data_IF_009156100045
#
_entry.id   IF_009156100045
#
_cell.length_a   1.000
_cell.length_b   1.000
_cell.length_c   1.000
_cell.angle_alpha   90.00
_cell.angle_beta   90.00
_cell.angle_gamma   90.00
#
_symmetry.space_group_name_H-M   'P 1'
#
loop_
_entity.id
_entity.type
_entity.pdbx_description
1 polymer ?
#
# COMPACT_ATOMS: atom_id res chain seq x y z
N UNK A 1 17.72 4.67 -20.09
CA UNK A 1 16.77 4.22 -19.51
C UNK A 1 16.00 5.74 -18.74
N UNK A 2 14.78 5.69 -18.83
CA UNK A 2 14.15 6.70 -18.46
C UNK A 2 14.33 7.24 -16.73
N UNK A 3 14.52 8.21 -16.61
CA UNK A 3 15.33 9.05 -15.41
C UNK A 3 13.62 9.02 -14.49
N UNK A 4 14.02 8.28 -13.14
CA UNK A 4 13.25 7.75 -12.21
C UNK A 4 13.06 9.16 -11.15
N UNK A 5 11.90 9.61 -10.90
CA UNK A 5 11.36 10.15 -9.71
C UNK A 5 12.26 11.37 -9.51
N UNK A 6 12.49 11.79 -8.31
CA UNK A 6 12.54 13.14 -7.60
C UNK A 6 13.74 12.69 -6.28
N UNK A 7 14.44 12.94 -6.24
CA UNK A 7 15.99 12.78 -4.80
C UNK A 7 16.08 13.89 -3.98
N UNK A 8 16.06 14.05 -3.02
CA UNK A 8 16.81 14.84 -1.86
C UNK A 8 17.73 14.90 -1.71
N UNK A 9 18.73 15.33 -1.81
CA UNK A 9 19.99 15.50 -1.23
C UNK A 9 20.55 16.26 -0.27
N UNK A 10 20.61 15.83 1.23
CA UNK A 10 21.08 16.89 2.33
C UNK A 10 22.64 16.64 3.14
N UNK A 11 23.70 17.89 2.39
CA UNK A 11 25.11 17.28 2.62
C UNK A 11 25.54 19.13 2.91
N UNK A 12 26.12 19.25 4.10
CA UNK A 12 26.79 20.28 4.08
C UNK A 12 28.07 20.85 3.71
N UNK A 13 29.04 19.70 2.88
CA UNK A 13 29.84 19.84 2.29
C UNK A 13 29.22 20.26 0.33
N UNK A 14 29.42 21.56 -0.40
CA UNK A 14 29.23 21.65 -1.26
C UNK A 14 30.21 20.78 -2.34
N UNK A 15 31.23 19.99 -2.24
CA UNK A 15 31.59 19.75 -3.35
C UNK A 15 31.49 17.86 -3.21
N UNK A 16 30.57 17.63 -2.27
CA UNK A 16 29.40 16.18 -2.13
C UNK A 16 28.87 16.58 -2.74
N UNK A 17 28.18 18.23 -2.18
CA UNK A 17 26.82 18.15 -3.46
C UNK A 17 26.72 17.91 -4.55
N UNK A 18 27.76 18.81 -5.06
CA UNK A 18 28.06 18.89 -6.94
C UNK A 18 28.19 17.49 -7.39
N UNK A 19 29.15 16.77 -6.60
CA UNK A 19 29.21 15.14 -7.38
C UNK A 19 27.86 14.56 -7.56
N UNK A 20 27.18 14.58 -6.22
CA UNK A 20 26.16 13.85 -5.97
C UNK A 20 25.41 14.70 -7.37
N UNK A 21 25.02 15.55 -7.10
CA UNK A 21 24.06 16.05 -8.38
C UNK A 21 24.61 15.88 -10.08
N UNK A 22 25.54 15.77 -10.24
CA UNK A 22 26.18 15.18 -11.28
C UNK A 22 26.17 14.02 -11.41
N UNK A 23 26.59 12.86 -10.80
CA UNK A 23 26.06 11.64 -10.81
C UNK A 23 24.39 11.13 -11.00
N UNK A 24 24.06 11.91 -9.85
CA UNK A 24 22.23 11.34 -9.91
C UNK A 24 21.46 12.19 -10.79
N UNK A 25 21.74 13.15 -11.80
CA UNK A 25 21.31 13.69 -12.44
C UNK A 25 20.99 12.88 -14.11
N UNK A 26 22.23 11.70 -14.03
CA UNK A 26 21.77 11.22 -15.00
C UNK A 26 20.82 9.74 -14.68
N UNK A 27 20.50 9.45 -13.40
CA UNK A 27 20.00 8.80 -13.09
C UNK A 27 18.16 9.43 -12.37
N UNK A 28 18.32 10.10 -11.79
CA UNK A 28 16.81 10.71 -11.20
C UNK A 28 16.44 12.06 -12.02
N UNK A 29 15.33 12.15 -11.98
CA UNK A 29 14.12 13.10 -13.26
C UNK A 29 14.66 14.79 -12.84
N UNK A 30 14.96 14.35 -11.36
CA UNK A 30 14.83 15.80 -10.35
C UNK A 30 16.32 15.87 -9.13
N UNK A 31 17.32 16.62 -9.42
CA UNK A 31 17.82 16.35 -8.34
C UNK A 31 17.98 17.52 -7.08
N UNK A 32 17.21 17.66 -6.00
CA UNK A 32 17.14 18.70 -5.53
C UNK A 32 18.71 18.60 -3.97
N UNK A 33 19.32 19.29 -4.20
CA UNK A 33 20.59 19.78 -3.53
C UNK A 33 19.91 20.44 -2.10
N UNK A 34 20.34 20.51 -1.05
CA UNK A 34 20.36 21.38 -0.09
C UNK A 34 21.34 21.52 1.19
N UNK A 35 21.88 22.02 1.34
CA UNK A 35 23.25 22.74 2.48
C UNK A 35 22.83 22.48 4.12
N UNK A 36 21.70 22.67 4.58
CA UNK A 36 21.27 22.55 5.98
C UNK A 36 19.75 21.48 5.87
N UNK A 37 19.84 21.22 6.93
CA UNK A 37 18.37 20.23 6.71
C UNK A 37 17.23 21.15 7.03
N UNK A 38 17.23 22.24 7.44
CA UNK A 38 15.77 23.06 8.18
C UNK A 38 15.25 23.27 7.08
N UNK A 39 15.62 23.07 5.73
CA UNK A 39 14.70 22.86 4.35
C UNK A 39 13.84 21.74 4.19
N UNK A 40 14.43 20.48 4.85
CA UNK A 40 13.72 19.50 4.56
C UNK A 40 12.16 19.30 4.50
N UNK A 41 11.85 19.82 5.68
CA UNK A 41 10.14 19.92 5.54
C UNK A 41 9.41 20.83 5.22
N UNK A 42 9.79 22.08 4.51
CA UNK A 42 9.15 22.90 3.38
C UNK A 42 9.22 21.81 2.35
N UNK A 43 10.30 21.28 1.45
CA UNK A 43 10.82 20.54 0.30
C UNK A 43 9.78 19.68 0.70
N UNK A 44 9.76 18.64 1.49
CA UNK A 44 8.87 17.53 1.62
C UNK A 44 7.31 17.79 0.87
N UNK A 45 6.91 19.42 1.79
CA UNK A 45 5.34 19.73 1.74
C UNK A 45 4.88 19.85 0.54
N UNK A 46 6.03 19.56 -0.82
CA UNK A 46 5.91 19.91 -2.00
C UNK A 46 5.20 18.64 -2.63
N UNK A 47 5.35 17.69 -1.67
CA UNK A 47 4.95 16.01 -1.89
C UNK A 47 5.87 15.60 -3.57
N UNK A 48 6.77 15.88 -3.90
CA UNK A 48 7.76 15.81 -5.05
C UNK A 48 8.96 14.97 -4.85
N UNK A 49 9.37 14.78 -3.27
CA UNK A 49 10.24 13.73 -3.31
C UNK A 49 9.81 12.47 -2.72
N UNK A 50 10.24 11.81 -4.03
CA UNK A 50 10.53 10.28 -3.69
C UNK A 50 11.37 9.57 -2.76
N UNK A 51 12.54 10.00 -2.74
CA UNK A 51 13.76 9.36 -2.00
C UNK A 51 14.71 10.72 -0.83
N UNK A 52 15.18 10.68 0.22
CA UNK A 52 16.02 11.47 0.67
C UNK A 52 17.18 10.42 0.94
N UNK A 53 18.30 11.19 0.17
CA UNK A 53 19.88 10.80 1.39
C UNK A 53 20.48 12.17 2.10
N UNK A 54 20.41 11.67 3.25
CA UNK A 54 20.82 12.24 4.48
C UNK A 54 22.35 12.36 5.03
N UNK A 55 23.00 13.51 4.96
CA UNK A 55 24.20 13.09 5.61
C UNK A 55 23.36 13.20 7.66
N UNK A 56 24.96 12.49 8.12
CA UNK A 56 24.70 11.85 9.29
C UNK A 56 25.17 13.40 10.10
N UNK A 57 26.39 14.12 10.01
CA UNK A 57 26.76 15.04 10.42
C UNK A 57 26.51 16.39 9.57
N UNK A 58 26.21 17.44 10.19
CA UNK A 58 26.27 18.62 9.70
C UNK A 58 26.69 19.71 10.61
N UNK A 59 28.04 19.17 10.89
CA UNK A 59 28.89 20.51 12.05
C UNK A 59 29.87 19.68 11.68
N UNK A 60 30.64 20.50 11.33
CA UNK A 60 32.33 20.32 11.05
C UNK A 60 32.92 20.10 12.78
N UNK A 61 33.43 19.32 12.60
CA UNK A 61 34.25 18.63 13.76
C UNK A 61 33.64 17.75 14.58
N UNK A 62 31.81 17.19 14.90
CA UNK A 62 31.23 16.25 15.43
C UNK A 62 30.86 15.19 15.05
N UNK A 63 31.59 14.26 15.38
CA UNK A 63 30.90 13.26 14.33
C UNK A 63 30.54 11.64 15.31
N UNK A 64 29.32 12.34 15.71
CA UNK A 64 28.81 11.71 16.37
C UNK A 64 27.38 11.12 16.30
N UNK A 65 27.40 11.46 14.67
CA UNK A 65 25.51 10.84 13.74
C UNK A 65 24.17 11.42 14.71
N UNK A 66 24.35 11.70 15.74
CA UNK A 66 23.14 12.12 16.08
C UNK A 66 22.59 13.09 15.91
N UNK A 67 23.06 14.06 15.10
CA UNK A 67 21.70 14.85 13.72
C UNK A 67 21.57 14.45 12.82
N UNK A 68 21.97 13.28 12.16
CA UNK A 68 21.53 12.65 11.03
C UNK A 68 20.55 12.12 11.60
N UNK A 69 20.49 11.38 13.00
CA UNK A 69 19.01 10.57 13.22
C UNK A 69 18.15 11.03 14.11
N UNK A 70 18.32 12.20 14.28
CA UNK A 70 17.22 13.67 14.87
C UNK A 70 16.73 13.81 13.89
N UNK A 71 17.24 14.34 12.76
CA UNK A 71 16.46 14.81 11.43
C UNK A 71 15.53 12.96 10.66
N UNK A 72 16.61 12.47 10.58
CA UNK A 72 15.89 11.30 10.22
C UNK A 72 14.22 11.13 11.11
N UNK A 73 14.20 11.08 12.08
CA UNK A 73 12.96 10.85 13.12
C UNK A 73 12.11 12.11 12.55
N UNK A 74 12.53 13.09 12.51
CA UNK A 74 11.63 14.15 12.23
C UNK A 74 11.45 13.87 10.31
N UNK A 75 12.17 13.42 9.37
CA UNK A 75 11.20 13.24 8.11
C UNK A 75 10.44 12.11 8.29
N UNK A 76 10.46 11.00 9.42
CA UNK A 76 9.72 10.07 9.80
C UNK A 76 8.82 10.41 10.59
N UNK A 77 8.79 11.26 11.32
CA UNK A 77 7.03 11.77 11.81
C UNK A 77 6.84 12.70 11.05
N UNK A 78 7.07 13.90 9.40
CA UNK A 78 6.35 13.72 8.75
C UNK A 78 5.89 13.31 7.76
N UNK A 79 6.82 12.41 7.12
CA UNK A 79 6.85 11.85 5.57
C UNK A 79 7.05 9.92 6.08
N UNK A 80 5.87 9.61 7.00
CA UNK A 80 6.55 8.23 7.45
C UNK A 80 6.94 7.44 6.08
N UNK A 81 6.53 7.29 4.81
CA UNK A 81 6.33 6.35 3.98
C UNK A 81 7.61 6.60 2.89
N UNK A 82 8.58 7.90 3.03
CA UNK A 82 9.49 8.52 2.03
C UNK A 82 10.41 7.62 2.59
N UNK A 83 11.68 7.02 1.43
CA UNK A 83 12.86 6.26 1.90
C UNK A 83 13.69 7.10 2.24
N UNK A 84 14.65 6.86 3.39
CA UNK A 84 15.77 8.49 3.68
C UNK A 84 16.83 7.07 3.69
N UNK A 85 17.80 7.43 2.66
CA UNK A 85 19.24 6.70 2.97
C UNK A 85 20.00 7.39 3.47
N UNK A 86 21.01 6.85 4.71
CA UNK A 86 21.80 7.22 5.36
C UNK A 86 23.07 7.77 4.62
N UNK A 87 23.90 8.79 4.92
CA UNK A 87 25.23 9.13 4.01
C UNK A 87 26.04 9.15 5.89
N UNK A 88 26.83 8.51 5.54
CA UNK A 88 28.16 8.48 6.85
C UNK A 88 29.63 8.39 6.50
N UNK A 89 30.48 9.69 7.22
CA UNK A 89 31.78 9.12 6.86
C UNK A 89 32.36 8.04 7.68
N UNK A 90 31.59 7.42 8.42
CA UNK A 90 31.95 6.02 9.36
C UNK A 90 31.43 4.54 9.58
N UNK A 91 32.32 3.86 9.04
CA UNK A 91 31.22 2.60 9.11
C UNK A 91 31.36 2.24 10.95
N UNK A 92 30.67 2.75 11.64
CA UNK A 92 30.05 2.42 12.75
C UNK A 92 28.54 1.02 12.43
N UNK A 93 28.78 0.09 12.74
CA UNK A 93 27.85 -0.76 12.83
C UNK A 93 26.71 -0.58 14.33
N UNK A 94 27.13 0.00 14.97
CA UNK A 94 26.08 0.25 15.87
C UNK A 94 25.14 1.30 15.48
N UNK A 95 25.99 2.39 15.06
CA UNK A 95 25.12 3.86 14.55
C UNK A 95 24.22 3.22 13.27
N UNK A 96 24.46 2.57 12.53
CA UNK A 96 24.19 2.10 11.33
C UNK A 96 22.72 0.78 11.30
N UNK A 97 22.58 -0.06 12.70
CA UNK A 97 22.01 -0.96 13.34
C UNK A 97 20.64 0.33 13.87
N UNK A 98 21.17 1.46 15.01
CA UNK A 98 20.03 2.04 15.47
C UNK A 98 19.71 3.14 14.20
N UNK A 99 20.01 3.31 13.31
CA UNK A 99 19.37 3.95 11.89
C UNK A 99 18.66 3.17 11.45
N UNK A 100 18.77 2.07 11.22
CA UNK A 100 17.91 0.96 11.05
C UNK A 100 16.28 1.05 11.45
N UNK A 101 16.80 0.89 12.75
CA UNK A 101 15.50 0.58 14.26
C UNK A 101 14.96 2.07 13.88
N UNK A 102 15.31 3.30 13.72
CA UNK A 102 14.83 4.35 13.38
C UNK A 102 14.27 4.85 12.39
N UNK A 103 13.82 3.79 11.49
CA UNK A 103 13.40 3.66 10.21
C UNK A 103 14.08 3.79 8.94
N UNK A 104 15.13 4.33 9.22
CA UNK A 104 16.34 4.54 7.65
C UNK A 104 15.63 3.29 7.04
N UNK A 105 15.59 3.56 5.41
CA UNK A 105 15.64 2.05 4.39
C UNK A 105 17.21 1.66 4.42
N UNK A 106 18.56 2.40 4.09
CA UNK A 106 19.84 1.95 4.09
C UNK A 106 20.43 3.35 4.57
N UNK A 107 21.84 2.92 3.96
CA UNK A 107 23.01 3.76 4.42
C UNK A 107 24.23 3.10 3.46
N UNK A 108 25.13 4.41 3.62
CA UNK A 108 26.23 4.24 2.17
C UNK A 108 27.08 4.86 3.19
N UNK A 109 28.44 4.46 2.88
CA UNK A 109 29.66 5.06 3.86
C UNK A 109 30.47 5.85 2.81
N UNK A 110 31.08 6.97 3.36
CA UNK A 110 31.92 8.05 2.29
C UNK A 110 33.44 7.57 2.79
N UNK A 111 34.31 7.31 1.46
CA UNK A 111 34.20 7.99 0.63
C UNK A 111 33.03 6.45 -0.22
N UNK A 112 31.98 7.06 -1.33
CA UNK A 112 30.92 5.79 -1.41
C UNK A 112 31.64 5.27 -3.45
N UNK A 113 30.99 4.01 -3.57
CA UNK A 113 31.42 3.44 -5.16
C UNK A 113 29.97 4.39 -5.75
N UNK A 114 30.45 4.84 -6.79
CA UNK A 114 29.00 5.54 -7.50
C UNK A 114 27.91 4.16 -7.70
N UNK A 115 28.29 2.82 -8.50
CA UNK A 115 27.46 2.14 -8.92
C UNK A 115 27.03 1.49 -7.45
N UNK A 116 27.09 1.08 -6.30
CA UNK A 116 26.73 1.09 -4.91
C UNK A 116 25.93 1.79 -4.39
N UNK A 117 26.12 3.36 -4.73
CA UNK A 117 25.33 4.29 -4.15
C UNK A 117 23.89 4.39 -5.12
N UNK A 118 24.00 4.44 -6.65
CA UNK A 118 23.29 4.48 -7.41
C UNK A 118 22.06 3.32 -6.75
N UNK A 119 22.76 2.24 -6.75
CA UNK A 119 21.95 0.60 -6.82
C UNK A 119 20.88 0.82 -5.33
N UNK A 120 21.55 1.42 -4.41
CA UNK A 120 20.87 1.91 -3.43
C UNK A 120 19.61 2.97 -3.28
N UNK A 121 19.87 4.03 -4.43
CA UNK A 121 19.21 4.89 -3.95
C UNK A 121 18.05 4.01 -5.13
N UNK A 122 18.13 3.40 -5.96
CA UNK A 122 17.70 2.95 -7.07
C UNK A 122 16.06 1.79 -6.06
N UNK A 123 17.28 1.29 -5.17
CA UNK A 123 15.97 0.12 -4.65
C UNK A 123 15.38 1.05 -3.40
N UNK A 124 15.69 1.93 -2.65
CA UNK A 124 15.13 2.53 -2.13
C UNK A 124 13.59 3.38 -2.68
N UNK A 125 14.00 3.69 -3.84
CA UNK A 125 13.19 4.50 -5.27
C UNK A 125 11.88 3.42 -5.58
N UNK A 126 12.35 2.34 -5.72
CA UNK A 126 11.24 0.93 -6.41
C UNK A 126 10.33 1.01 -4.82
N UNK A 127 11.00 0.29 -3.82
CA UNK A 127 10.43 0.19 -2.60
C UNK A 127 9.44 1.81 -2.62
N UNK A 128 9.60 2.80 -2.55
CA UNK A 128 8.50 3.80 -2.45
C UNK A 128 7.42 4.10 -3.48
N UNK A 129 7.96 3.35 -4.66
CA UNK A 129 7.12 3.28 -5.91
C UNK A 129 5.55 2.46 -5.75
N UNK A 130 6.72 1.11 -5.16
CA UNK A 130 5.58 -0.15 -5.07
C UNK A 130 4.57 -0.01 -3.65
N UNK A 131 4.97 0.55 -2.92
CA UNK A 131 4.06 1.14 -1.98
C UNK A 131 2.95 2.02 -1.94
N UNK A 132 2.93 3.13 -2.72
CA UNK A 132 2.36 4.27 -3.44
C UNK A 132 1.36 3.79 -4.77
N UNK A 133 1.78 2.42 -5.52
CA UNK A 133 1.20 2.35 -6.32
C UNK A 133 0.04 0.85 -5.38
N UNK A 134 0.46 0.09 -4.81
CA UNK A 134 -0.54 -0.79 -3.67
C UNK A 134 -1.22 0.26 -2.90
N UNK A 135 -0.82 1.56 -2.30
CA UNK A 135 -1.42 2.14 -1.69
C UNK A 135 -3.04 2.73 -2.39
N UNK A 136 -2.41 3.14 -4.00
CA UNK A 136 -3.71 3.51 -4.52
C UNK A 136 -4.85 2.42 -5.20
N UNK A 137 -3.83 1.32 -5.15
CA UNK A 137 -5.13 0.19 -5.58
C UNK A 137 -6.10 0.18 -5.21
N UNK A 138 -5.66 0.10 -3.21
CA UNK A 138 -6.30 -0.28 -2.61
C UNK A 138 -7.24 0.62 -2.15
N UNK A 139 -7.05 2.43 -2.58
CA UNK A 139 -7.71 3.17 -2.28
C UNK A 139 -9.35 3.08 -3.37
N UNK A 140 -8.47 2.52 -4.67
CA UNK A 140 -9.41 2.83 -5.94
C UNK A 140 -9.82 1.22 -5.56
N UNK A 141 -9.93 0.16 -4.75
CA UNK A 141 -10.78 -0.97 -4.68
C UNK A 141 -11.56 -0.39 -3.55
N UNK A 142 -11.42 0.20 -2.38
CA UNK A 142 -12.67 0.70 -1.42
C UNK A 142 -13.46 1.56 -2.01
N UNK A 143 -13.11 2.31 -2.84
CA UNK A 143 -14.34 2.96 -3.56
C UNK A 143 -15.07 2.85 -4.61
N UNK A 144 -14.81 1.56 -5.15
CA UNK A 144 -15.39 0.37 -5.97
C UNK A 144 -16.42 -0.73 -5.05
N UNK A 145 -15.79 -0.51 -4.42
CA UNK A 145 -16.55 -1.90 -3.15
C UNK A 145 -17.95 -0.55 -2.70
N UNK A 146 -17.15 0.60 -2.18
CA UNK A 146 -18.48 1.79 -1.69
C UNK A 146 -19.35 1.38 -3.04
N UNK A 147 -19.41 1.68 -4.28
CA UNK A 147 -20.27 1.89 -5.63
C UNK A 147 -20.79 0.49 -5.53
N UNK A 148 -20.25 -0.42 -5.29
CA UNK A 148 -21.11 -1.86 -5.74
C UNK A 148 -21.83 -2.24 -4.82
N UNK A 149 -21.57 -1.77 -3.36
CA UNK A 149 -22.26 -1.89 -2.22
C UNK A 149 -22.82 -0.44 -1.96
N UNK A 150 -24.58 0.11 -2.33
CA UNK A 150 -25.06 1.38 -2.53
C UNK A 150 -25.64 0.67 -0.89
N UNK A 151 -24.88 1.41 0.60
CA UNK A 151 -25.65 1.80 1.40
C UNK A 151 -27.07 1.60 1.50
N UNK A 152 -27.87 1.08 0.22
CA UNK A 152 -29.32 1.07 0.98
C UNK A 152 -29.82 0.39 2.55
N UNK A 153 -29.85 1.78 3.41
CA UNK A 153 -30.74 1.70 4.35
C UNK A 153 -31.92 0.60 4.49
N UNK A 154 -32.01 -0.32 4.39
CA UNK A 154 -32.63 -1.33 4.82
C UNK A 154 -34.10 -1.05 5.69
N UNK A 155 -34.96 -0.27 5.03
CA UNK A 155 -36.23 -0.54 6.12
C UNK A 155 -36.67 -1.38 6.39
N UNK A 156 -36.38 -1.41 7.79
CA UNK A 156 -36.90 -3.32 8.29
C UNK A 156 -38.63 -2.72 8.49
N UNK A 157 -40.02 -3.56 7.87
CA UNK A 157 -40.88 -3.75 8.92
C UNK A 157 -41.16 -3.91 10.02
N UNK A 158 -42.00 -3.34 10.74
CA UNK A 158 -42.41 -3.22 12.57
C UNK A 158 -43.19 -4.50 13.07
N UNK A 159 -43.44 -5.72 11.66
CA UNK A 159 -44.14 -6.50 12.46
C UNK A 159 -43.07 -7.42 13.43
N UNK A 160 -44.11 -8.37 14.26
CA UNK A 160 -43.11 -9.19 14.82
C UNK A 160 -42.56 -10.34 14.83
N UNK A 161 -43.07 -10.87 13.29
CA UNK A 161 -42.34 -11.62 12.60
C UNK A 161 -40.70 -10.81 11.81
N UNK A 162 -41.19 -9.92 11.15
CA UNK A 162 -39.61 -9.12 10.83
C UNK A 162 -39.09 -8.73 12.27
N UNK A 163 -39.78 -8.48 13.15
CA UNK A 163 -38.84 -8.19 14.36
C UNK A 163 -37.72 -9.60 14.80
N UNK A 164 -38.62 -10.57 14.78
CA UNK A 164 -37.89 -12.31 15.02
C UNK A 164 -37.07 -11.95 13.97
N UNK A 165 -37.33 -12.11 12.48
CA UNK A 165 -36.28 -12.12 11.50
C UNK A 165 -34.43 -11.28 11.63
N UNK A 166 -34.90 -10.11 12.06
CA UNK A 166 -33.64 -9.32 12.51
C UNK A 166 -33.24 -9.69 13.44
N UNK A 167 -33.69 -10.21 14.41
CA UNK A 167 -33.12 -10.62 15.95
C UNK A 167 -32.23 -11.89 15.65
N UNK A 168 -32.73 -13.07 14.80
CA UNK A 168 -31.89 -14.31 14.02
C UNK A 168 -30.55 -13.84 13.49
N UNK A 169 -30.71 -12.76 12.13
CA UNK A 169 -29.93 -12.12 11.44
C UNK A 169 -28.90 -11.57 12.26
N UNK A 170 -29.29 -10.76 13.67
CA UNK A 170 -27.95 -10.42 14.82
C UNK A 170 -27.44 -11.35 15.17
N UNK A 171 -27.87 -12.41 15.84
CA UNK A 171 -27.36 -13.74 16.28
C UNK A 171 -26.59 -14.66 15.20
N UNK A 172 -26.56 -14.52 13.74
CA UNK A 172 -26.09 -15.58 12.66
C UNK A 172 -24.90 -14.55 12.54
N UNK A 173 -24.79 -13.41 12.06
CA UNK A 173 -23.99 -12.87 11.29
C UNK A 173 -22.96 -12.39 12.12
N UNK A 174 -22.84 -13.07 13.45
CA UNK A 174 -21.34 -13.26 14.22
C UNK A 174 -20.71 -14.34 14.11
N UNK A 175 -21.18 -15.51 13.29
CA UNK A 175 -20.54 -17.04 13.40
C UNK A 175 -20.17 -17.06 11.79
N UNK A 176 -19.42 -17.80 12.05
CA UNK A 176 -19.03 -18.82 10.63
C UNK A 176 -20.08 -19.84 10.16
N UNK A 177 -21.44 -19.60 10.21
CA UNK A 177 -21.43 -21.00 10.33
C UNK A 177 -22.54 -20.58 8.61
N UNK A 178 -22.75 -21.62 8.53
CA UNK A 178 -23.92 -22.11 6.91
C UNK A 178 -25.16 -21.23 7.07
N UNK A 179 -25.49 -20.56 6.17
CA UNK A 179 -27.13 -20.02 6.55
C UNK A 179 -27.86 -20.27 5.77
N UNK A 180 -28.91 -21.00 5.54
CA UNK A 180 -30.31 -21.41 4.72
C UNK A 180 -31.39 -19.99 4.53
N UNK A 181 -31.49 -19.52 3.97
CA UNK A 181 -32.83 -18.50 3.68
C UNK A 181 -33.70 -18.92 3.02
N UNK A 182 -34.78 -19.16 3.50
CA UNK A 182 -36.15 -19.86 2.48
C UNK A 182 -36.98 -18.86 2.35
N UNK A 183 -38.19 -18.59 1.44
CA UNK A 183 -38.89 -18.13 1.02
C UNK A 183 -39.38 -18.21 -0.19
N UNK A 184 -40.51 -17.17 -0.61
CA UNK A 184 -41.61 -17.29 -2.00
C UNK A 184 -40.99 -16.24 -2.96
N UNK A 185 -40.61 -16.08 -3.81
CA UNK A 185 -39.72 -15.08 -4.57
C UNK A 185 -40.33 -13.92 -4.70
N UNK A 186 -39.41 -13.07 -4.15
CA UNK A 186 -39.76 -11.36 -4.71
C UNK A 186 -39.46 -10.98 -2.86
N UNK A 187 -39.59 -11.86 -1.77
CA UNK A 187 -39.69 -11.79 -0.50
C UNK A 187 -38.59 -10.85 0.32
N UNK A 188 -37.34 -10.85 -0.23
CA UNK A 188 -36.15 -9.88 0.20
C UNK A 188 -35.20 -11.02 0.78
N UNK A 189 -35.10 -12.68 0.26
CA UNK A 189 -34.02 -13.01 0.39
C UNK A 189 -32.66 -12.50 0.66
N UNK A 190 -32.13 -11.68 -0.80
CA UNK A 190 -31.02 -11.37 -1.06
C UNK A 190 -30.76 -10.01 0.05
N UNK A 191 -31.83 -9.45 -0.13
CA UNK A 191 -31.74 -8.23 1.34
C UNK A 191 -31.21 -8.80 3.02
N UNK A 192 -31.92 -9.82 2.83
CA UNK A 192 -31.70 -10.63 4.28
C UNK A 192 -29.78 -11.29 4.43
N UNK A 193 -29.35 -11.83 3.40
CA UNK A 193 -28.10 -12.07 3.05
C UNK A 193 -27.07 -11.17 2.89
N UNK A 194 -27.79 -10.08 2.57
CA UNK A 194 -26.57 -8.63 2.36
C UNK A 194 -26.42 -8.21 3.42
N UNK A 195 -27.65 -8.28 4.67
CA UNK A 195 -27.74 -7.53 5.90
C UNK A 195 -26.80 -8.36 6.77
N UNK A 196 -27.29 -9.65 6.18
CA UNK A 196 -26.44 -10.49 7.54
C UNK A 196 -24.70 -10.89 7.20
N UNK A 197 -24.36 -9.97 5.73
CA UNK A 197 -23.13 -10.03 5.84
C UNK A 197 -22.62 -8.48 6.12
N UNK A 198 -23.39 -7.48 6.27
CA UNK A 198 -22.76 -5.95 6.46
C UNK A 198 -22.63 -6.05 8.28
N UNK A 199 -23.57 -7.17 8.69
CA UNK A 199 -23.47 -7.18 10.37
C UNK A 199 -22.26 -8.15 10.63
N UNK A 200 -21.64 -8.55 9.79
CA UNK A 200 -20.44 -10.33 9.65
C UNK A 200 -18.76 -9.57 10.12
N UNK A 201 -18.24 -10.23 11.20
CA UNK A 201 -17.22 -9.57 11.05
C UNK A 201 -16.05 -9.14 9.36
N UNK A 202 -17.07 -10.13 8.31
CA UNK A 202 -16.18 -10.08 6.95
C UNK A 202 -16.80 -8.38 5.84
N UNK A 203 -17.54 -7.86 6.97
CA UNK A 203 -18.15 -6.94 6.72
C UNK A 203 -17.77 -5.87 4.93
N UNK A 204 -16.33 -5.99 5.77
CA UNK A 204 -15.18 -5.32 4.98
C UNK A 204 -14.49 -6.35 3.76
N UNK A 205 -15.20 -7.22 3.21
CA UNK A 205 -14.69 -7.78 1.95
C UNK A 205 -15.71 -7.84 1.33
N UNK A 206 -15.32 -8.58 0.36
CA UNK A 206 -16.43 -8.65 -1.54
C UNK A 206 -17.36 -9.63 -1.15
N UNK A 207 -19.14 -9.25 -0.82
CA UNK A 207 -19.86 -10.39 -1.23
C UNK A 207 -20.17 -10.80 -2.36
N UNK A 208 -19.71 -12.36 -3.13
CA UNK A 208 -20.00 -12.68 -4.57
C UNK A 208 -21.72 -13.39 -4.42
N UNK A 209 -22.15 -13.02 -5.08
CA UNK A 209 -23.85 -13.36 -5.57
C UNK A 209 -23.51 -14.17 -6.62
N UNK A 210 -24.49 -15.29 -6.47
CA UNK A 210 -24.21 -16.10 -7.54
C UNK A 210 -25.69 -17.08 -8.17
N UNK A 211 -26.02 -16.28 -9.04
CA UNK A 211 -27.27 -17.14 -9.39
C UNK A 211 -26.88 -18.09 -10.05
N UNK A 212 -27.17 -19.29 -9.68
CA UNK A 212 -26.71 -20.61 -10.21
C UNK A 212 -27.99 -21.53 -11.30
N UNK A 213 -28.88 -20.74 -11.79
CA UNK A 213 -30.04 -20.56 -12.65
C UNK A 213 -29.57 -20.12 -13.85
N UNK A 214 -28.75 -18.83 -14.01
CA UNK A 214 -28.43 -17.93 -14.66
C UNK A 214 -27.30 -18.79 -15.29
N UNK A 215 -26.81 -19.58 -14.28
CA UNK A 215 -25.10 -20.44 -15.66
C UNK A 215 -25.63 -21.33 -16.13
N UNK A 216 -25.02 -21.73 -17.32
CA UNK A 216 -25.53 -22.71 -18.47
C UNK A 216 -24.33 -24.09 -18.00
N UNK A 217 -25.08 -25.47 -17.85
CA UNK A 217 -23.96 -26.27 -17.32
C UNK A 217 -22.72 -26.20 -17.24
N UNK A 218 -22.64 -26.08 -18.83
CA UNK A 218 -21.42 -26.26 -19.75
C UNK A 218 -20.19 -25.18 -18.81
N UNK A 219 -20.84 -24.07 -18.30
CA UNK A 219 -20.00 -22.80 -18.29
C UNK A 219 -19.89 -22.68 -16.12
N UNK A 220 -20.52 -24.06 -15.53
CA UNK A 220 -20.69 -23.94 -14.25
C UNK A 220 -19.49 -23.98 -13.57
N UNK A 221 -18.47 -25.11 -13.80
CA UNK A 221 -17.07 -25.18 -13.30
C UNK A 221 -16.24 -23.97 -13.47
N UNK A 222 -16.46 -23.58 -14.53
CA UNK A 222 -15.39 -22.19 -15.01
C UNK A 222 -15.91 -21.37 -14.44
N UNK A 223 -17.23 -21.05 -14.04
CA UNK A 223 -17.80 -19.78 -13.21
C UNK A 223 -17.15 -19.68 -11.73
N UNK A 224 -17.48 -21.15 -11.53
CA UNK A 224 -17.40 -21.06 -9.82
C UNK A 224 -15.87 -21.24 -9.54
N UNK A 225 -14.34 -21.86 -10.16
CA UNK A 225 -13.45 -22.60 -9.55
C UNK A 225 -12.35 -21.90 -10.87
N UNK A 226 -12.94 -21.13 -11.49
CA UNK A 226 -12.16 -20.39 -12.29
C UNK A 226 -11.57 -21.57 -13.72
N UNK A 227 -10.83 -20.79 -14.50
CA UNK A 227 -9.94 -22.15 -15.78
C UNK A 227 -8.58 -21.11 -15.95
N UNK A 228 -7.71 -21.93 -16.72
CA UNK A 228 -6.50 -21.56 -16.90
C UNK A 228 -6.97 -21.31 -18.70
N UNK A 229 -5.53 -20.65 -19.30
CA UNK A 229 -6.05 -20.66 -20.60
C UNK A 229 -5.64 -21.83 -21.52
N UNK A 230 -6.70 -22.31 -22.64
CA UNK A 230 -6.22 -23.58 -22.55
C UNK A 230 -7.11 -24.66 -22.25
N UNK A 231 -7.96 -24.22 -20.77
CA UNK A 231 -8.17 -25.82 -20.31
C UNK A 231 -9.68 -26.41 -21.00
N UNK A 232 -10.43 -25.63 -21.93
CA UNK A 232 -11.18 -25.45 -23.37
C UNK A 232 -11.24 -25.02 -24.61
N UNK A 233 -11.84 -25.18 -25.56
CA UNK A 233 -11.46 -24.94 -27.22
C UNK A 233 -11.77 -23.29 -27.03
N UNK A 234 -12.62 -22.29 -26.04
CA UNK A 234 -12.98 -21.02 -25.64
C UNK A 234 -12.23 -20.25 -24.39
N UNK A 235 -11.92 -21.05 -23.70
CA UNK A 235 -10.19 -20.89 -23.01
C UNK A 235 -9.25 -19.94 -23.40
N UNK A 236 -9.46 -18.35 -23.82
CA UNK A 236 -8.35 -17.70 -24.17
C UNK A 236 -7.66 -16.84 -23.30
N UNK A 237 -8.50 -16.77 -22.43
CA UNK A 237 -7.18 -15.89 -20.90
C UNK A 237 -7.62 -17.31 -19.74
N UNK A 238 -6.70 -16.61 -18.50
CA UNK A 238 -7.16 -17.28 -17.18
C UNK A 238 -8.13 -16.07 -16.82
N UNK A 239 -9.16 -17.55 -15.95
CA UNK A 239 -10.31 -16.60 -15.15
C UNK A 239 -10.53 -17.03 -14.05
N UNK A 240 -10.42 -16.04 -12.68
CA UNK A 240 -10.87 -15.93 -11.34
C UNK A 240 -12.05 -16.78 -11.19
N UNK A 241 -12.31 -17.73 -10.62
CA UNK A 241 -13.32 -18.37 -10.13
C UNK A 241 -13.91 -17.66 -9.04
N UNK A 242 -15.56 -17.66 -8.74
CA UNK A 242 -16.23 -16.92 -7.99
C UNK A 242 -15.94 -17.51 -6.49
N UNK A 243 -15.30 -19.04 -6.22
CA UNK A 243 -15.19 -19.03 -5.02
C UNK A 243 -13.64 -18.24 -4.76
N UNK A 244 -12.60 -18.54 -5.96
CA UNK A 244 -11.49 -17.90 -5.80
C UNK A 244 -11.37 -16.15 -5.15
N UNK A 245 -12.04 -15.55 -5.87
CA UNK A 245 -12.53 -14.03 -5.83
C UNK A 245 -13.99 -13.91 -4.35
N UNK A 246 -14.40 -14.56 -3.80
CA UNK A 246 -14.99 -15.14 -2.96
C UNK A 246 -13.87 -15.22 -1.10
N UNK A 247 -12.75 -15.67 -1.56
CA UNK A 247 -11.85 -16.07 -0.03
C UNK A 247 -10.65 -14.68 -0.45
N UNK A 248 -10.38 -14.82 0.66
CA UNK A 248 -8.92 -13.78 1.15
C UNK A 248 -8.23 -14.43 0.77
#
# INVERSE_FOLDING_TARGET
MAKQGTILVVDDNKAVLNALEMLLAGVFREVITIRTPNQIEVILESGRVDVVLLDMNFSAGINTGNEGLYWLSRIKGYAAEIPVVLFTAYADIDLAVRAVKEGATDFVVKPWDNAKLVATLLAAYRLHESRREVKQLKAKEEVLKGQLSPERTVVWGESDAMRRVRQLIEKVAVTDANVLITGENGTGKEIVAREIHALSGRKGEVMISVDMGAITETLFESELFGHVKGAFTDAREDRVGKFEAANK
#
